data_IF_942553481905
#
_entry.id   IF_942553481905
#
_cell.length_a   1.000
_cell.length_b   1.000
_cell.length_c   1.000
_cell.angle_alpha   90.00
_cell.angle_beta   90.00
_cell.angle_gamma   90.00
#
_symmetry.space_group_name_H-M   'P 1'
#
loop_
_entity.id
_entity.type
_entity.pdbx_description
1 polymer ?
#
# COMPACT_ATOMS: atom_id res chain seq x y z
N UNK A 1 -25.07 -18.88 -2.26
CA UNK A 1 -24.00 -18.27 -2.23
C UNK A 1 -23.63 -17.71 -3.55
N UNK A 2 -23.48 -16.00 -3.76
CA UNK A 2 -22.82 -15.81 -5.04
C UNK A 2 -21.61 -16.20 -5.24
N UNK A 3 -21.04 -16.31 -7.00
CA UNK A 3 -20.06 -16.58 -7.16
C UNK A 3 -18.74 -16.00 -6.47
N UNK A 4 -18.64 -15.25 -5.94
CA UNK A 4 -17.92 -14.34 -5.64
C UNK A 4 -17.36 -15.18 -4.30
N UNK A 5 -18.39 -15.31 -3.57
CA UNK A 5 -18.55 -15.87 -2.07
C UNK A 5 -18.07 -17.28 -2.19
N UNK A 6 -17.71 -18.07 -2.84
CA UNK A 6 -17.40 -19.25 -3.33
C UNK A 6 -15.69 -19.55 -3.91
N UNK A 7 -15.25 -18.25 -4.56
CA UNK A 7 -14.12 -17.71 -5.35
C UNK A 7 -12.96 -17.40 -4.14
N UNK A 8 -13.37 -16.01 -3.12
CA UNK A 8 -12.58 -15.97 -1.90
C UNK A 8 -12.66 -17.26 -0.96
N UNK A 9 -13.68 -18.13 -1.01
CA UNK A 9 -13.18 -19.05 -0.05
C UNK A 9 -12.35 -20.07 -0.88
N UNK A 10 -12.46 -20.24 -1.95
CA UNK A 10 -11.10 -21.35 -2.58
C UNK A 10 -9.92 -20.60 -2.24
N UNK A 11 -9.90 -19.06 -2.28
CA UNK A 11 -8.72 -18.28 -2.26
C UNK A 11 -7.65 -18.51 -0.60
N UNK A 12 -9.12 -18.05 0.19
CA UNK A 12 -8.82 -18.48 1.46
C UNK A 12 -8.08 -19.70 2.16
N UNK A 13 -8.52 -20.84 1.35
CA UNK A 13 -7.90 -22.16 1.95
C UNK A 13 -6.93 -22.11 0.92
N UNK A 14 -6.45 -21.49 -0.02
CA UNK A 14 -4.99 -21.81 -0.98
C UNK A 14 -4.03 -20.97 0.15
N UNK A 15 -4.67 -19.94 0.69
CA UNK A 15 -3.49 -18.82 1.69
C UNK A 15 -2.90 -19.22 2.76
N UNK A 16 -1.79 -19.07 3.08
CA UNK A 16 -0.92 -18.95 4.26
C UNK A 16 -1.52 -18.35 5.47
N UNK A 17 -1.24 -18.75 7.04
CA UNK A 17 -1.31 -17.84 7.54
C UNK A 17 -0.77 -16.38 7.53
N UNK A 18 0.30 -16.40 7.06
CA UNK A 18 0.95 -15.01 6.82
C UNK A 18 0.39 -14.05 5.72
N UNK A 19 0.26 -15.01 4.56
CA UNK A 19 -0.46 -14.16 3.66
C UNK A 19 -2.11 -13.70 3.97
N UNK A 20 -2.62 -13.98 5.08
CA UNK A 20 -3.89 -14.02 5.59
C UNK A 20 -3.70 -12.91 6.46
N UNK A 21 -2.49 -12.87 7.39
CA UNK A 21 -2.33 -11.43 8.11
C UNK A 21 -1.73 -10.00 7.15
N UNK A 22 -0.92 -10.79 6.04
CA UNK A 22 -0.51 -9.62 6.09
C UNK A 22 -1.92 -8.68 4.89
N UNK A 23 -2.52 -9.39 4.50
CA UNK A 23 -4.21 -8.52 3.30
C UNK A 23 -4.61 -7.91 4.94
N UNK A 24 -4.84 -8.40 6.14
CA UNK A 24 -5.27 -7.31 7.16
C UNK A 24 -4.21 -6.10 7.49
N UNK A 25 -3.07 -5.71 6.93
CA UNK A 25 -2.42 -4.71 7.10
C UNK A 25 -2.41 -3.67 6.55
N UNK A 26 -2.69 -2.35 7.05
CA UNK A 26 -2.74 -0.92 6.72
C UNK A 26 -1.28 -0.11 7.28
N UNK A 27 -0.60 -0.81 7.80
CA UNK A 27 0.70 -0.09 8.72
C UNK A 27 1.40 0.58 7.87
N UNK A 28 1.82 0.55 6.71
CA UNK A 28 2.53 2.20 6.16
C UNK A 28 1.67 2.87 5.57
N UNK A 29 1.72 3.96 5.94
CA UNK A 29 1.26 5.62 5.28
C UNK A 29 1.60 5.57 3.70
N UNK A 30 0.03 5.83 2.71
CA UNK A 30 1.10 5.60 1.35
C UNK A 30 1.91 6.87 0.93
N UNK A 31 2.04 8.14 1.58
CA UNK A 31 3.13 9.21 1.19
C UNK A 31 4.52 8.33 1.79
N UNK A 32 4.67 7.76 2.54
CA UNK A 32 5.76 6.82 3.35
C UNK A 32 6.62 5.47 1.78
N UNK A 33 5.54 5.59 1.15
CA UNK A 33 5.92 4.33 0.27
C UNK A 33 6.44 4.76 -0.79
N UNK A 34 6.59 5.92 -1.45
CA UNK A 34 7.33 6.74 -2.65
C UNK A 34 8.31 7.90 -2.02
N UNK A 35 9.09 8.07 -3.29
CA UNK A 35 9.98 9.30 -3.17
C UNK A 35 9.42 10.01 -4.60
N UNK A 36 9.39 11.40 -5.01
CA UNK A 36 8.79 12.20 -6.06
C UNK A 36 10.15 12.80 -6.37
N UNK A 37 10.75 12.84 -7.46
CA UNK A 37 11.52 13.55 -7.99
C UNK A 37 11.13 14.27 -9.09
N UNK A 38 10.71 15.66 -9.55
CA UNK A 38 9.76 16.20 -10.35
C UNK A 38 8.69 15.42 -11.13
N UNK A 39 8.57 14.71 -12.03
CA UNK A 39 7.71 13.83 -12.85
C UNK A 39 8.43 12.40 -12.52
N UNK A 40 9.03 12.12 -11.42
CA UNK A 40 9.29 10.06 -11.97
C UNK A 40 9.28 10.34 -9.76
N UNK A 41 8.64 9.18 -9.97
CA UNK A 41 8.32 8.20 -8.36
C UNK A 41 9.10 6.87 -8.41
N UNK A 42 9.73 6.94 -7.36
CA UNK A 42 10.03 5.69 -7.03
C UNK A 42 9.86 5.35 -5.40
N UNK A 43 9.79 4.25 -5.37
CA UNK A 43 9.15 3.14 -3.94
C UNK A 43 10.96 3.57 -2.99
N UNK A 44 9.86 3.85 -1.79
CA UNK A 44 11.12 3.79 -0.90
C UNK A 44 11.32 2.39 -0.80
N UNK A 45 12.52 2.21 0.33
CA UNK A 45 13.00 1.06 0.64
C UNK A 45 12.43 0.65 2.02
N UNK A 46 12.03 1.31 2.41
CA UNK A 46 10.75 0.82 3.76
C UNK A 46 9.04 0.08 3.30
N UNK A 47 9.10 0.75 2.08
CA UNK A 47 8.09 -0.18 1.72
C UNK A 47 8.47 -1.69 0.74
N UNK A 48 9.31 -1.42 0.09
CA UNK A 48 10.01 -2.45 -0.34
C UNK A 48 10.37 -3.60 0.77
N UNK A 49 11.27 -3.24 1.52
CA UNK A 49 10.89 -3.95 3.23
C UNK A 49 10.27 -4.55 3.71
N UNK A 50 8.95 -3.27 4.23
CA UNK A 50 7.70 -4.30 4.23
C UNK A 50 6.99 -5.07 3.35
N UNK A 51 7.35 -5.23 2.28
CA UNK A 51 6.25 -6.22 1.02
C UNK A 51 7.38 -7.32 1.72
N UNK A 52 8.45 -7.20 1.50
CA UNK A 52 9.37 -8.75 1.96
C UNK A 52 9.39 -9.07 3.13
N UNK A 53 8.94 -8.45 3.94
CA UNK A 53 8.98 -8.88 5.60
C UNK A 53 7.79 -9.12 5.69
N UNK A 54 6.29 -8.99 4.62
CA UNK A 54 5.51 -9.78 5.71
C UNK A 54 4.39 -10.44 4.18
N UNK A 55 4.99 -10.20 3.12
CA UNK A 55 4.43 -11.20 1.74
C UNK A 55 3.40 -10.22 0.88
N UNK A 56 2.84 -9.21 1.58
CA UNK A 56 1.97 -8.97 1.05
C UNK A 56 1.79 -7.42 2.10
N UNK A 57 0.34 -6.36 1.62
CA UNK A 57 0.02 -5.50 2.04
C UNK A 57 -1.50 -6.00 1.93
N UNK A 58 -2.34 -5.40 3.37
CA UNK A 58 -4.13 -5.63 2.41
C UNK A 58 -4.67 -3.68 1.82
N UNK A 59 -3.95 -2.95 2.55
CA UNK A 59 -4.33 -1.73 1.80
C UNK A 59 -3.86 -0.41 2.05
N UNK A 60 -3.71 0.52 0.93
CA UNK A 60 -2.75 1.66 0.98
C UNK A 60 -4.27 2.37 1.23
N UNK A 61 -3.67 3.82 2.31
CA UNK A 61 -4.18 4.89 2.34
C UNK A 61 -3.16 6.34 2.37
N UNK A 62 -3.74 7.04 2.39
CA UNK A 62 -3.28 8.73 2.35
C UNK A 62 -2.20 8.55 1.64
N UNK A 63 -2.43 7.80 -0.20
CA UNK A 63 -1.43 8.25 -0.65
C UNK A 63 -0.86 9.26 -1.73
N UNK A 64 -2.14 9.99 -1.45
CA UNK A 64 -2.39 11.61 -2.37
C UNK A 64 -1.82 12.79 -1.73
N UNK A 65 -1.59 12.07 -0.12
CA UNK A 65 -1.23 13.32 1.12
C UNK A 65 -0.22 14.16 0.95
N UNK A 66 -0.78 15.75 0.29
CA UNK A 66 0.00 16.49 0.70
C UNK A 66 -0.46 17.44 1.87
N UNK A 67 0.22 17.47 3.05
CA UNK A 67 0.13 18.57 3.84
C UNK A 67 0.85 18.82 4.95
N UNK A 68 1.25 19.96 5.91
CA UNK A 68 2.29 19.80 6.87
C UNK A 68 2.53 18.72 7.92
N UNK A 69 1.59 17.89 8.25
CA UNK A 69 1.89 16.86 9.18
C UNK A 69 2.45 15.93 8.71
N UNK A 70 2.29 15.40 7.10
CA UNK A 70 3.09 14.25 6.43
C UNK A 70 4.69 14.91 6.03
N UNK A 71 4.25 16.27 5.81
CA UNK A 71 5.87 17.33 5.62
C UNK A 71 6.03 17.21 3.94
N UNK A 72 4.91 16.63 3.31
CA UNK A 72 4.98 16.78 1.67
C UNK A 72 4.11 18.11 1.57
N UNK A 73 4.86 18.43 0.31
CA UNK A 73 4.21 19.45 -0.38
C UNK A 73 3.50 18.92 -2.01
N UNK A 74 3.25 19.96 -2.70
CA UNK A 74 2.68 19.67 -4.09
C UNK A 74 4.30 19.13 -4.81
N UNK A 75 5.31 19.49 -4.63
CA UNK A 75 6.05 19.20 -5.65
C UNK A 75 7.05 17.63 -5.03
N UNK A 76 6.31 17.32 -3.81
CA UNK A 76 6.70 15.78 -3.28
C UNK A 76 6.06 14.92 -2.14
N UNK A 77 4.71 15.27 -2.69
CA UNK A 77 3.67 14.66 -3.04
C UNK A 77 3.10 14.34 -4.12
N UNK A 78 2.08 13.81 -4.17
CA UNK A 78 0.96 13.67 -5.62
C UNK A 78 0.12 14.42 -5.45
N UNK A 79 0.34 15.50 -6.75
CA UNK A 79 -0.70 16.73 -6.94
C UNK A 79 -1.98 16.18 -7.49
N UNK A 80 -3.35 17.08 -7.26
CA UNK A 80 -4.59 16.28 -7.46
C UNK A 80 -5.01 16.61 -9.43
N UNK A 81 -3.71 16.97 -10.04
CA UNK A 81 -4.07 16.90 -11.36
C UNK A 81 -3.26 15.81 -12.10
N UNK A 82 -3.09 14.79 -11.76
CA UNK A 82 -3.13 13.36 -12.10
C UNK A 82 -3.65 12.84 -12.58
#
# INVERSE_FOLDING_TARGET
>A
MNNYTQQIQNLLKEMTLREKLAQMSQTVAGYRCFERNGEEFTLKDEFKNFIRDYGAMGAISNFLRADGFTQHNWGTGIEPRH
#
